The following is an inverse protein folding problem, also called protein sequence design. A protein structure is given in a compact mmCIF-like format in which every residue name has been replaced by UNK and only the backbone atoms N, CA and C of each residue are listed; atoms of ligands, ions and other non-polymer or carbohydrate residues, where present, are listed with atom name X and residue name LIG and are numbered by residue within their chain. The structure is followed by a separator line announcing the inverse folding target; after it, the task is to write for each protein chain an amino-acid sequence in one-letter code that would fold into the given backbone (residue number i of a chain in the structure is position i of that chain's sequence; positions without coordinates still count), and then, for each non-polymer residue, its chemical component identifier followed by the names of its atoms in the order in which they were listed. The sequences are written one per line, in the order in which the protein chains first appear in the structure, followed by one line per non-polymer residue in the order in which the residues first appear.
data_IF_814734705773
#
_entry.id   IF_814734705773
#
_cell.length_a   1.000
_cell.length_b   1.000
_cell.length_c   1.000
_cell.angle_alpha   90.00
_cell.angle_beta   90.00
_cell.angle_gamma   90.00
#
_symmetry.space_group_name_H-M   'P 1'
#
loop_
_entity.id
_entity.type
_entity.pdbx_description
1 polymer ?
#
# COMPACT_ATOMS: atom_id res chain seq x y z
N UNK A 1 0.97 13.70 -18.26
CA UNK A 1 1.87 12.95 -17.22
C UNK A 1 1.67 13.68 -16.41
N UNK A 2 1.48 13.30 -14.87
CA UNK A 2 1.92 13.54 -13.52
C UNK A 2 3.67 13.44 -13.18
N UNK A 3 4.43 14.54 -12.99
CA UNK A 3 5.89 14.44 -13.10
C UNK A 3 6.28 13.47 -11.58
N UNK A 4 7.34 12.65 -11.40
CA UNK A 4 8.15 12.36 -10.61
C UNK A 4 8.12 12.91 -8.97
N UNK A 5 8.18 14.19 -8.95
CA UNK A 5 8.24 15.05 -8.10
C UNK A 5 6.65 15.09 -7.50
N UNK A 6 6.22 15.74 -8.38
CA UNK A 6 4.44 15.17 -7.82
C UNK A 6 4.01 14.23 -7.15
N UNK A 7 4.47 12.83 -7.73
CA UNK A 7 4.23 11.71 -7.10
C UNK A 7 4.69 11.00 -5.61
N UNK A 8 6.26 11.58 -5.70
CA UNK A 8 7.01 11.48 -4.26
C UNK A 8 6.56 12.22 -3.34
N UNK A 9 5.66 13.69 -3.48
CA UNK A 9 5.66 14.75 -2.98
C UNK A 9 4.04 14.01 -2.45
N UNK A 10 3.21 13.15 -2.81
CA UNK A 10 2.01 12.82 -2.33
C UNK A 10 2.32 12.25 -1.27
N UNK A 11 3.12 11.19 -1.16
CA UNK A 11 3.68 10.57 -0.05
C UNK A 11 5.18 10.96 0.72
N UNK A 12 5.63 12.18 1.36
CA UNK A 12 6.74 12.56 1.30
C UNK A 12 6.75 12.61 2.81
N UNK A 13 5.47 12.83 3.64
CA UNK A 13 5.49 11.88 5.11
C UNK A 13 5.62 11.14 5.45
N UNK A 14 5.26 10.22 4.90
CA UNK A 14 4.73 8.70 5.19
C UNK A 14 6.66 8.31 4.70
N UNK A 15 7.39 8.07 3.62
CA UNK A 15 8.26 7.43 2.68
C UNK A 15 9.25 7.92 3.89
N UNK A 16 9.43 9.27 4.80
CA UNK A 16 10.02 9.48 5.52
C UNK A 16 10.02 8.60 6.81
N UNK A 17 9.23 7.97 7.30
CA UNK A 17 8.83 6.95 8.39
C UNK A 17 9.51 6.08 7.76
N UNK A 18 10.02 5.31 6.64
CA UNK A 18 10.94 4.49 5.98
C UNK A 18 12.69 4.73 6.53
N UNK A 19 12.86 4.30 7.61
CA UNK A 19 14.46 4.39 8.25
C UNK A 19 15.59 4.07 7.44
N UNK A 20 15.56 2.81 6.55
CA UNK A 20 15.93 2.09 6.12
C UNK A 20 16.18 3.12 4.32
N UNK A 21 17.18 3.38 3.97
CA UNK A 21 17.26 4.38 3.17
C UNK A 21 17.44 3.22 1.58
N UNK A 22 17.83 1.86 1.69
CA UNK A 22 17.40 1.36 0.31
C UNK A 22 15.74 1.09 -0.06
N UNK A 23 15.19 0.95 1.68
CA UNK A 23 13.81 0.55 1.44
C UNK A 23 12.97 1.73 1.02
N UNK A 24 13.16 2.81 1.30
CA UNK A 24 12.81 4.35 0.70
C UNK A 24 13.09 4.86 -0.54
N UNK A 25 14.09 4.42 -0.80
CA UNK A 25 14.33 4.53 -1.87
C UNK A 25 13.80 3.77 -3.01
N UNK A 26 14.06 2.09 -2.73
CA UNK A 26 13.02 1.28 -4.00
C UNK A 26 11.43 2.02 -3.65
N UNK A 27 11.31 2.10 -2.89
CA UNK A 27 9.33 2.34 -2.72
C UNK A 27 9.34 3.59 -3.41
N UNK A 28 10.13 4.91 -3.41
CA UNK A 28 10.11 6.15 -4.28
C UNK A 28 10.02 5.65 -5.77
N UNK A 29 10.94 4.38 -5.95
CA UNK A 29 10.52 4.21 -7.38
C UNK A 29 9.63 3.42 -7.86
N UNK A 30 8.70 2.54 -6.98
CA UNK A 30 7.72 1.90 -6.68
C UNK A 30 6.63 2.92 -7.41
N UNK A 31 6.39 4.40 -6.49
CA UNK A 31 5.75 5.20 -6.28
C UNK A 31 5.60 6.07 -7.96
N UNK A 32 6.67 6.42 -8.19
CA UNK A 32 6.98 6.80 -9.69
C UNK A 32 6.85 6.04 -10.89
N UNK A 33 6.82 4.89 -10.94
CA UNK A 33 6.34 3.87 -11.62
C UNK A 33 4.72 3.85 -11.46
N UNK A 34 4.24 4.02 -10.89
CA UNK A 34 2.71 4.10 -10.53
C UNK A 34 1.57 4.83 -11.78
N UNK A 35 0.99 4.30 -12.21
CA UNK A 35 0.33 4.60 -13.45
C UNK A 35 -0.38 6.25 -12.75
N UNK A 36 -0.36 7.14 -13.49
CA UNK A 36 -0.63 8.84 -13.58
C UNK A 36 -2.04 9.18 -13.30
N UNK A 37 -3.35 8.06 -13.22
CA UNK A 37 -4.48 7.81 -12.97
C UNK A 37 -4.42 7.82 -11.28
N UNK A 38 -3.68 7.30 -10.53
CA UNK A 38 -3.45 6.84 -8.90
C UNK A 38 -3.19 8.45 -8.49
N UNK A 39 -2.66 9.41 -8.86
CA UNK A 39 -2.28 10.67 -8.65
C UNK A 39 -3.71 12.07 -8.94
N UNK A 40 -4.44 11.39 -9.64
CA UNK A 40 -5.18 12.63 -10.72
C UNK A 40 -6.66 11.96 -9.89
N UNK A 41 -7.00 11.18 -10.41
CA UNK A 41 -8.55 10.73 -10.14
C UNK A 41 -8.83 9.07 -10.10
N UNK A 42 -8.21 9.04 -8.41
CA UNK A 42 -8.74 7.53 -8.12
C UNK A 42 -9.08 7.42 -6.85
N UNK A 43 -10.59 7.43 -6.56
CA UNK A 43 -11.64 7.09 -5.46
C UNK A 43 -10.71 5.54 -4.59
N UNK A 44 -10.85 5.71 -3.07
CA UNK A 44 -10.77 4.63 -2.66
C UNK A 44 -11.89 3.57 -3.04
N UNK A 45 -12.83 4.04 -2.94
CA UNK A 45 -14.13 3.17 -3.33
C UNK A 45 -15.04 3.88 -4.26
N UNK A 46 -15.16 3.31 -5.86
CA UNK A 46 -16.06 3.57 -6.67
C UNK A 46 -18.01 3.22 -6.05
N UNK A 47 -17.66 2.23 -5.38
CA UNK A 47 -19.32 1.96 -4.61
C UNK A 47 -20.22 3.00 -3.54
N UNK A 48 -18.95 3.51 -2.76
CA UNK A 48 -19.15 4.31 -1.42
C UNK A 48 -19.43 3.04 -0.69
N UNK A 49 -19.48 2.33 -0.55
CA UNK A 49 -20.50 1.06 0.46
C UNK A 49 -19.39 0.89 1.72
N UNK A 50 -18.25 0.96 1.37
CA UNK A 50 -17.26 0.63 2.78
C UNK A 50 -16.04 1.74 3.17
N UNK A 51 -15.79 2.16 2.17
CA UNK A 51 -14.67 3.43 2.82
C UNK A 51 -15.90 4.55 3.33
N UNK A 52 -14.65 5.64 4.37
CA UNK A 52 -15.10 6.81 4.87
C UNK A 52 -15.34 7.93 3.33
N UNK A 53 -16.26 8.88 3.74
CA UNK A 53 -16.68 9.38 2.75
C UNK A 53 -15.36 10.77 2.43
N UNK A 54 -14.41 10.88 2.96
CA UNK A 54 -13.13 11.88 2.84
C UNK A 54 -12.51 10.75 1.35
N UNK A 55 -12.82 9.49 1.33
CA UNK A 55 -11.52 8.59 0.77
C UNK A 55 -12.89 8.44 -0.76
N UNK A 56 -13.26 9.20 -1.09
CA UNK A 56 -14.54 9.05 -2.42
C UNK A 56 -14.53 10.28 -3.55
N UNK A 57 -13.18 10.54 -2.80
CA UNK A 57 -12.97 11.98 -3.92
C UNK A 57 -11.85 11.25 -5.08
N UNK A 58 -11.06 12.29 -5.58
CA UNK A 58 -10.23 11.92 -6.60
C UNK A 58 -8.67 11.22 -5.94
N UNK A 59 -8.23 11.88 -4.82
CA UNK A 59 -6.94 11.76 -4.04
C UNK A 59 -7.42 10.77 -2.84
N UNK A 60 -9.09 10.00 -3.12
CA UNK A 60 -9.38 9.01 -2.68
C UNK A 60 -8.52 7.92 -1.90
N UNK A 61 -7.33 7.07 -2.60
CA UNK A 61 -6.95 5.64 -2.50
C UNK A 61 -5.47 6.92 -2.06
N UNK A 62 -5.03 7.76 -2.37
CA UNK A 62 -3.75 8.11 -1.50
C UNK A 62 -4.00 8.82 0.14
N UNK A 63 -5.32 9.38 0.55
CA UNK A 63 -5.63 9.40 1.26
C UNK A 63 -5.69 8.18 2.59
N UNK A 64 -6.85 6.84 1.77
CA UNK A 64 -6.46 5.71 2.48
C UNK A 64 -5.66 4.80 2.22
N UNK A 65 -4.22 5.47 1.72
CA UNK A 65 -2.97 4.96 1.64
C UNK A 65 -2.11 5.26 2.97
N UNK A 66 -2.42 6.82 2.93
CA UNK A 66 -2.24 7.14 4.68
C UNK A 66 -2.69 6.77 5.91
N UNK A 67 -4.19 6.65 5.98
CA UNK A 67 -4.63 5.85 6.74
C UNK A 67 -4.17 4.45 7.45
N UNK A 68 -3.77 4.06 5.83
CA UNK A 68 -3.45 1.98 6.14
C UNK A 68 -2.10 2.37 6.97
N UNK A 69 -0.99 3.40 6.48
CA UNK A 69 0.36 3.43 7.15
C UNK A 69 -0.01 3.79 8.66
N UNK A 70 -1.22 4.92 8.79
CA UNK A 70 -1.30 5.08 10.24
C UNK A 70 -1.55 3.50 11.09
N UNK A 71 -2.27 2.67 10.72
CA UNK A 71 -2.73 1.48 11.16
C UNK A 71 -1.71 1.01 11.45
N UNK A 72 -1.08 0.45 10.19
CA UNK A 72 0.15 -0.40 10.22
C UNK A 72 1.37 0.17 11.60
N UNK A 73 1.33 0.99 11.20
CA UNK A 73 2.70 1.55 12.40
C UNK A 73 2.24 1.23 14.23
N UNK A 74 1.09 1.24 14.35
CA UNK A 74 0.61 1.11 15.30
C UNK A 74 0.63 -0.64 15.56
N UNK A 75 -0.16 -1.43 14.94
CA UNK A 75 -0.64 -2.66 14.84
C UNK A 75 1.17 -4.05 14.68
N UNK A 76 1.96 -2.94 14.36
CA UNK A 76 3.58 -3.68 14.19
C UNK A 76 3.67 -4.20 15.71
N UNK A 77 3.88 -3.58 17.12
CA UNK A 77 4.07 -3.78 17.90
C UNK A 77 2.97 -5.10 18.36
N UNK A 78 1.97 -4.95 18.04
CA UNK A 78 0.49 -5.83 18.76
C UNK A 78 1.05 -7.05 17.81
N UNK A 79 1.64 -7.08 16.54
CA UNK A 79 2.23 -8.34 15.92
C UNK A 79 3.15 -9.05 16.20
N UNK A 80 3.74 -8.27 17.00
CA UNK A 80 5.55 -8.68 17.01
C UNK A 80 6.52 -8.95 15.84
N UNK A 81 6.11 -7.43 14.59
CA UNK A 81 6.81 -7.39 13.35
C UNK A 81 7.76 -5.95 13.37
N UNK A 82 7.99 -5.74 14.51
CA UNK A 82 8.76 -4.43 14.53
C UNK A 82 9.83 -4.58 13.71
N UNK A 83 10.86 -5.15 13.71
CA UNK A 83 11.87 -6.12 13.01
C UNK A 83 12.08 -5.42 11.60
N UNK A 84 10.54 -5.81 11.12
CA UNK A 84 10.22 -5.88 9.56
C UNK A 84 9.26 -4.75 9.70
N UNK A 85 9.67 -3.23 10.55
CA UNK A 85 8.70 -2.03 10.00
C UNK A 85 8.82 -1.45 8.99
N UNK A 86 9.90 -1.03 8.27
CA UNK A 86 10.16 -0.93 7.15
C UNK A 86 9.70 -1.20 5.88
N UNK A 87 9.81 -2.58 5.66
CA UNK A 87 9.37 -3.18 4.54
C UNK A 87 7.97 -3.02 4.84
N UNK A 88 6.67 -3.11 5.90
CA UNK A 88 5.33 -3.44 6.10
C UNK A 88 4.92 -2.01 5.65
N UNK A 89 5.98 -1.05 6.22
CA UNK A 89 5.29 0.56 5.55
C UNK A 89 5.45 0.52 4.20
N UNK A 90 6.36 0.03 3.49
CA UNK A 90 7.33 0.06 2.20
C UNK A 90 5.97 -0.47 1.20
N UNK A 91 5.04 -1.96 1.84
CA UNK A 91 3.88 -2.54 1.55
C UNK A 91 2.69 -1.72 1.40
N UNK A 92 2.71 -1.03 2.46
CA UNK A 92 1.00 -0.31 2.72
C UNK A 92 0.97 0.93 1.82
N UNK A 93 2.48 1.62 1.49
CA UNK A 93 2.50 2.76 0.57
C UNK A 93 2.20 2.00 -1.44
N UNK A 94 2.60 0.60 -1.37
CA UNK A 94 2.84 0.01 -2.48
C UNK A 94 1.37 -0.69 -2.95
N UNK A 95 0.76 -1.54 -2.06
CA UNK A 95 -0.18 -2.13 -1.75
C UNK A 95 -1.56 -1.65 -3.18
N UNK A 96 -2.05 -0.69 -3.44
CA UNK A 96 -3.15 -0.21 -4.30
C UNK A 96 -2.94 0.82 -5.35
N UNK A 97 -1.27 1.13 -5.58
CA UNK A 97 -0.66 1.79 -6.61
C UNK A 97 -1.22 1.38 -8.00
N UNK A 98 -1.57 -0.05 -7.83
CA UNK A 98 -2.26 -0.63 -9.67
C UNK A 98 -4.07 -0.58 -9.43
N UNK A 99 -4.81 -0.33 -8.49
CA UNK A 99 -6.06 -0.41 -8.23
C UNK A 99 -6.78 -0.76 -9.03
N UNK A 100 -6.98 0.25 -10.40
CA UNK A 100 -7.81 0.31 -11.13
C UNK A 100 -7.27 -0.12 -12.58
N UNK A 101 -6.00 -0.83 -12.46
CA UNK A 101 -5.43 -2.00 -13.16
C UNK A 101 -3.69 -1.33 -14.08
N UNK A 102 -3.15 -1.56 -15.43
CA UNK A 102 -2.55 -0.80 -15.72
C UNK A 102 -2.83 0.43 -16.60
N UNK A 103 -3.96 0.19 -16.76
CA UNK A 103 -4.67 1.33 -17.13
C UNK A 103 -5.83 1.81 -16.71
N UNK A 104 -6.47 2.86 -16.20
CA UNK A 104 -7.47 3.48 -16.26
C UNK A 104 -8.82 2.95 -16.26
N UNK A 105 -9.62 2.03 -15.06
CA UNK A 105 -10.69 1.21 -15.74
C UNK A 105 -12.00 1.92 -15.18
N UNK A 106 -11.90 2.77 -14.43
CA UNK A 106 -12.77 3.81 -13.44
C UNK A 106 -13.24 2.75 -12.50
N UNK A 107 -12.65 1.72 -11.95
CA UNK A 107 -13.09 1.09 -11.00
C UNK A 107 -12.04 0.07 -10.37
N UNK A 108 -12.04 -0.58 -8.74
CA UNK A 108 -10.89 -1.54 -8.71
C UNK A 108 -10.87 -2.75 -9.38
N UNK A 109 -10.01 -3.28 -9.59
CA UNK A 109 -9.63 -4.62 -10.75
C UNK A 109 -9.51 -5.49 -9.63
N UNK A 110 -10.34 -6.98 -9.53
CA UNK A 110 -9.75 -7.97 -8.76
C UNK A 110 -8.77 -8.04 -8.68
N UNK A 111 -7.77 -8.41 -9.36
CA UNK A 111 -6.52 -8.79 -9.49
C UNK A 111 -5.37 -7.34 -9.38
N UNK A 112 -5.90 -6.17 -8.51
CA UNK A 112 -4.66 -5.74 -8.22
C UNK A 112 -4.00 -5.55 -7.59
N UNK A 113 -4.27 -6.51 -6.08
CA UNK A 113 -2.86 -6.80 -5.76
C UNK A 113 -1.53 -8.01 -6.32
N UNK A 114 -2.32 -8.89 -7.20
CA UNK A 114 -1.19 -9.48 -8.24
C UNK A 114 -0.26 -8.37 -8.76
N UNK A 115 -1.11 -7.52 -9.45
CA UNK A 115 -0.34 -6.21 -10.25
C UNK A 115 0.63 -5.33 -9.47
N UNK A 116 -0.23 -4.95 -7.82
CA UNK A 116 1.15 -4.27 -7.25
C UNK A 116 1.94 -5.37 -6.95
N UNK A 117 2.13 -6.31 -6.89
CA UNK A 117 3.28 -7.63 -6.44
C UNK A 117 4.37 -7.56 -7.74
N UNK A 118 3.51 -7.54 -8.84
CA UNK A 118 4.07 -7.55 -10.28
C UNK A 118 4.99 -6.28 -10.50
N UNK A 119 3.92 -4.69 -9.57
CA UNK A 119 5.13 -3.81 -9.93
C UNK A 119 6.72 -3.41 -9.54
N UNK A 120 6.42 -4.13 -7.49
CA UNK A 120 7.62 -4.74 -6.83
C UNK A 120 8.82 -5.47 -7.69
N UNK A 121 7.96 -6.72 -7.98
CA UNK A 121 9.17 -7.68 -8.72
C UNK A 121 9.75 -6.78 -10.12
N UNK A 122 8.93 -5.72 -11.02
CA UNK A 122 9.24 -5.08 -12.09
C UNK A 122 10.42 -3.88 -11.48
N UNK A 123 10.32 -3.33 -10.42
CA UNK A 123 11.21 -2.78 -9.80
C UNK A 123 12.58 -3.03 -9.48
N UNK A 124 12.28 -4.30 -8.44
CA UNK A 124 13.31 -5.04 -8.08
C UNK A 124 14.08 -5.65 -9.08
N UNK A 125 13.86 -6.59 -10.14
CA UNK A 125 14.22 -6.93 -11.36
C UNK A 125 15.34 -5.77 -12.35
N UNK A 126 14.61 -4.24 -12.29
CA UNK A 126 15.30 -3.20 -12.58
C UNK A 126 16.76 -2.73 -11.87
N UNK A 127 16.43 -2.66 -10.69
CA UNK A 127 17.34 -2.32 -9.26
C UNK A 127 18.36 -3.12 -9.16
N UNK A 128 18.12 -4.30 -8.41
CA UNK A 128 18.31 -5.35 -7.76
C UNK A 128 18.87 -4.74 -6.10
N UNK A 129 17.56 -3.50 -5.86
CA UNK A 129 18.38 -3.07 -4.43
C UNK A 129 17.93 -3.85 -3.31
N UNK A 130 16.80 -4.20 -3.18
CA UNK A 130 16.55 -4.96 -1.58
C UNK A 130 17.46 -6.13 -1.84
N UNK A 131 17.45 -6.71 -0.37
CA UNK A 131 18.10 -7.94 0.09
C UNK A 131 16.55 -8.86 -0.29
N UNK A 132 16.79 -10.08 -1.08
CA UNK A 132 15.69 -10.87 -0.90
C UNK A 132 14.95 -11.27 0.24
N UNK A 133 15.19 -11.32 1.70
CA UNK A 133 14.78 -10.90 2.55
C UNK A 133 13.58 -10.25 2.29
N UNK A 134 13.63 -8.86 2.14
CA UNK A 134 13.22 -7.83 2.03
C UNK A 134 12.22 -7.43 0.85
N UNK A 135 12.63 -8.15 -0.15
CA UNK A 135 11.93 -8.25 -1.41
C UNK A 135 10.99 -9.32 -1.18
N UNK A 136 11.12 -10.67 -0.51
CA UNK A 136 10.03 -11.50 -0.47
C UNK A 136 8.98 -11.20 0.85
N UNK A 137 9.49 -10.23 1.93
CA UNK A 137 8.48 -9.32 2.49
C UNK A 137 7.33 -8.20 2.23
N UNK A 138 8.18 -7.26 1.29
CA UNK A 138 7.55 -6.67 0.66
C UNK A 138 5.89 -7.09 -0.49
N UNK A 139 7.30 -7.96 -1.37
CA UNK A 139 6.20 -8.74 -2.20
C UNK A 139 4.89 -9.34 -1.62
N UNK A 140 5.09 -9.94 -0.85
CA UNK A 140 4.47 -10.63 -0.26
C UNK A 140 2.90 -10.57 0.47
N UNK A 141 3.34 -9.62 0.81
CA UNK A 141 2.54 -8.52 2.03
C UNK A 141 1.97 -7.58 1.05
N UNK A 142 2.33 -7.42 -0.22
CA UNK A 142 1.26 -6.62 -1.32
C UNK A 142 0.53 -7.53 -1.83
N UNK A 143 1.02 -8.64 -2.00
CA UNK A 143 0.15 -9.74 -2.89
C UNK A 143 -1.21 -10.35 -2.47
N UNK A 144 -0.82 -10.27 -0.96
CA UNK A 144 -2.18 -10.71 0.13
C UNK A 144 -2.79 -9.98 1.03
N UNK A 145 -2.39 -8.66 0.70
CA UNK A 145 -2.91 -7.50 1.15
C UNK A 145 -5.04 -7.53 1.42
N UNK A 146 -5.37 -7.65 0.14
CA UNK A 146 -6.98 -7.77 -0.42
C UNK A 146 -7.52 -9.20 1.14
N UNK A 147 -6.81 -10.08 1.46
CA UNK A 147 -7.03 -10.95 2.23
C UNK A 147 -8.37 -12.22 1.38
N UNK A 148 -9.70 -12.51 2.15
CA UNK A 148 -10.66 -13.21 1.71
C UNK A 148 -10.96 -12.83 0.28
N UNK A 149 -11.04 -12.07 -0.09
CA UNK A 149 -11.42 -11.19 -1.30
C UNK A 149 -10.18 -11.43 -2.49
N UNK A 150 -9.10 -12.01 -2.27
CA UNK A 150 -8.06 -12.35 -3.37
C UNK A 150 -8.39 -13.32 -4.60
N UNK A 151 -7.59 -13.51 -5.32
CA UNK A 151 -7.93 -14.59 -6.42
C UNK A 151 -6.84 -14.72 -7.01
N UNK A 152 -6.55 -16.04 -7.29
CA UNK A 152 -5.70 -16.78 -7.98
C UNK A 152 -4.74 -17.10 -6.97
N UNK A 153 -2.88 -16.92 -7.15
CA UNK A 153 -2.19 -17.53 -6.16
C UNK A 153 -1.63 -16.59 -5.17
N UNK A 154 -2.42 -15.31 -4.94
CA UNK A 154 -2.83 -14.57 -4.00
C UNK A 154 -3.43 -14.62 -2.80
N UNK A 155 -4.42 -16.21 -3.13
CA UNK A 155 -5.28 -16.70 -2.07
C UNK A 155 -4.80 -17.59 -1.43
N UNK A 156 -4.52 -17.07 0.31
CA UNK A 156 -4.33 -18.13 1.32
C UNK A 156 -5.29 -17.90 2.39
N UNK A 157 -5.65 -18.43 3.69
CA UNK A 157 -6.17 -19.05 4.58
C UNK A 157 -5.03 -18.22 5.16
N UNK A 158 -6.52 -17.10 6.44
CA UNK A 158 -5.31 -16.11 7.13
C UNK A 158 -4.93 -16.89 8.31
N UNK A 159 -4.98 -17.92 8.75
CA UNK A 159 -4.47 -18.80 9.24
C UNK A 159 -2.88 -18.94 9.22
N UNK A 160 -2.70 -19.04 7.96
CA UNK A 160 -1.64 -19.08 7.15
C UNK A 160 -0.64 -17.44 6.87
N UNK A 161 -1.01 -16.29 7.53
CA UNK A 161 -0.77 -15.12 6.73
C UNK A 161 0.66 -15.04 7.92
N UNK A 162 2.02 -14.77 7.46
CA UNK A 162 2.90 -14.15 8.29
C UNK A 162 2.76 -12.90 8.96
N UNK A 163 2.90 -12.43 10.36
CA UNK A 163 2.58 -11.68 10.84
C UNK A 163 2.69 -10.16 10.46
N UNK A 164 3.76 -9.87 8.91
CA UNK A 164 3.76 -8.57 8.27
C UNK A 164 3.09 -8.70 7.05
N UNK A 165 2.51 -9.93 6.50
CA UNK A 165 1.36 -9.65 5.94
C UNK A 165 -0.27 -9.64 6.53
N UNK A 166 -0.22 -10.28 7.85
CA UNK A 166 -1.35 -10.21 8.42
C UNK A 166 -1.57 -8.49 8.97
N UNK A 167 -0.04 -7.82 9.17
CA UNK A 167 -0.15 -6.80 9.09
C UNK A 167 -0.93 -5.48 8.62
N UNK A 168 -0.19 -5.52 7.14
CA UNK A 168 -0.73 -5.17 5.78
C UNK A 168 -2.07 -4.97 5.36
N UNK A 169 -2.48 -6.68 5.73
CA UNK A 169 -3.85 -6.85 5.06
C UNK A 169 -4.77 -6.40 6.44
N UNK A 170 -4.76 -6.24 7.75
CA UNK A 170 -5.85 -5.64 8.90
C UNK A 170 -5.73 -4.20 8.54
N UNK A 171 -4.36 -3.53 8.33
CA UNK A 171 -3.94 -2.01 8.53
C UNK A 171 -5.09 -1.92 7.15
N UNK A 172 -5.28 -2.55 6.43
CA UNK A 172 -6.23 -2.07 5.06
C UNK A 172 -7.32 -2.12 5.37
N UNK A 173 -8.02 -3.01 5.99
CA UNK A 173 -9.09 -3.51 6.21
C UNK A 173 -9.97 -3.00 7.45
N UNK A 174 -8.65 -2.34 8.32
CA UNK A 174 -9.53 -1.26 9.63
C UNK A 174 -9.79 0.37 8.53
N UNK A 175 -8.76 0.70 8.00
CA UNK A 175 -8.49 1.82 7.23
C UNK A 175 -9.79 1.73 6.32
N UNK A 176 -10.27 0.79 5.51
CA UNK A 176 -11.85 1.05 4.93
C UNK A 176 -13.00 0.88 5.49
N UNK A 177 -13.28 1.15 7.06
CA UNK A 177 -14.52 1.09 7.49
C UNK A 177 -14.90 2.64 7.89
N UNK A 178 -15.75 2.70 7.05
CA UNK A 178 -16.59 3.40 7.75
C UNK A 178 -16.60 4.13 9.10
N UNK A 179 -17.06 3.34 10.13
CA UNK A 179 -17.07 3.01 11.28
C UNK A 179 -15.84 3.35 11.86
N UNK A 180 -14.83 3.46 11.48
CA UNK A 180 -13.61 3.27 12.27
C UNK A 180 -12.71 4.80 11.95
N UNK A 181 -12.65 5.83 12.76
CA UNK A 181 -12.06 6.96 12.36
C UNK A 181 -10.42 6.79 12.92
N UNK A 182 -9.64 7.07 10.96
CA UNK A 182 -8.39 7.00 11.58
C UNK A 182 -7.41 8.26 11.44
N UNK A 183 -6.85 8.69 12.24
CA UNK A 183 -6.03 10.22 11.97
C UNK A 183 -5.62 10.18 11.39
N UNK A 184 -4.80 10.77 10.02
CA UNK A 184 -3.21 9.93 9.55
C UNK A 184 -2.54 11.56 9.71
N UNK A 185 -3.34 12.89 9.78
CA UNK A 185 -2.36 13.63 10.78
C UNK A 185 -1.75 13.53 11.50
N UNK A 186 -0.46 13.97 11.44
CA UNK A 186 0.27 13.69 12.54
C UNK A 186 0.44 15.05 13.09
N UNK A 187 0.41 15.04 14.59
CA UNK A 187 0.67 16.70 14.75
C UNK A 187 2.18 16.82 14.77
N UNK A 188 2.98 18.02 14.69
CA UNK A 188 3.95 18.13 14.40
C UNK A 188 4.36 18.70 15.57
N UNK A 189 4.76 17.95 16.51
CA UNK A 189 5.48 17.81 17.89
C UNK A 189 6.84 18.22 18.33
#
# INVERSE_FOLDING_TARGET
MVNELTKVAAFAAELALIYNTTIREFTKLCVISAPDYFFTDCPASTSGKYHPIDELGADGTILHTKKVLTVAYQLCRGLQCENYRDEILAACIIHDLRKQGLSKTGHTVKNHPSLAADLVEEVQQATQMLSDNSYRIIRSAVGYHYGPWSVGDWKKPLDKYTPEELCVYLSDYIASKREIHVDHRREQS
#
